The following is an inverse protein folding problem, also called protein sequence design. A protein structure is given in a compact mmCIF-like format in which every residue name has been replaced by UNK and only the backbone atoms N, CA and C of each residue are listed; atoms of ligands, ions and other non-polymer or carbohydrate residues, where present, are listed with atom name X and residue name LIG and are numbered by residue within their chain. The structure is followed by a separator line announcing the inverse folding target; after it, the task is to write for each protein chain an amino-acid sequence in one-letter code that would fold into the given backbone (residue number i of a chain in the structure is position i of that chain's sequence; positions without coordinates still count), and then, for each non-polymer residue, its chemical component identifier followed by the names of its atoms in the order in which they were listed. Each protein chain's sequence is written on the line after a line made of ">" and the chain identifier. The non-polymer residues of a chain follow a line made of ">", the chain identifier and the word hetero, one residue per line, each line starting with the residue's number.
data_IF_644317021642
#
_entry.id   IF_644317021642
#
_cell.length_a   1.000
_cell.length_b   1.000
_cell.length_c   1.000
_cell.angle_alpha   90.00
_cell.angle_beta   90.00
_cell.angle_gamma   90.00
#
_symmetry.space_group_name_H-M   'P 1'
#
loop_
_entity.id
_entity.type
_entity.pdbx_description
1 polymer ?
#
# COMPACT_ATOMS: atom_id res chain seq x y z
N UNK A 1 -16.46 -1.92 -7.69
CA UNK A 1 -16.02 -2.43 -6.59
C UNK A 1 -14.41 -2.87 -6.54
N UNK A 2 -14.08 -2.51 -7.77
CA UNK A 2 -12.30 -2.22 -8.50
C UNK A 2 -11.34 -2.01 -7.56
N UNK A 3 -12.05 -0.36 -7.43
CA UNK A 3 -11.12 0.41 -6.69
C UNK A 3 -10.74 0.55 -5.25
N UNK A 4 -11.46 -0.60 -4.58
CA UNK A 4 -11.20 -0.36 -3.17
C UNK A 4 -9.80 -1.30 -2.58
N UNK A 5 -9.58 -2.41 -3.36
CA UNK A 5 -8.99 -3.34 -3.38
C UNK A 5 -7.57 -3.33 -4.01
N UNK A 6 -7.59 -2.52 -4.55
CA UNK A 6 -5.95 -1.54 -5.36
C UNK A 6 -4.86 -1.64 -4.24
N UNK A 7 -5.52 -1.02 -2.89
CA UNK A 7 -4.41 -0.72 -2.20
C UNK A 7 -4.05 -2.25 -1.39
N UNK A 8 -4.76 -2.92 -1.06
CA UNK A 8 -4.99 -4.27 -0.63
C UNK A 8 -3.90 -5.09 -1.28
N UNK A 9 -4.42 -5.00 -2.76
CA UNK A 9 -3.19 -5.68 -3.44
C UNK A 9 -2.23 -5.03 -4.15
N UNK A 10 -1.77 -4.09 -3.91
CA UNK A 10 -0.57 -3.08 -4.71
C UNK A 10 0.11 -3.88 -3.20
N UNK A 11 -0.05 -3.96 -1.98
CA UNK A 11 0.72 -4.49 -0.53
C UNK A 11 0.55 -5.48 -0.23
N UNK A 12 -0.11 -6.71 -0.93
CA UNK A 12 0.17 -7.81 -1.29
C UNK A 12 1.67 -8.46 -2.21
N UNK A 13 1.31 -7.60 -3.06
CA UNK A 13 2.31 -7.48 -3.98
C UNK A 13 3.40 -7.39 -4.06
N UNK A 14 3.67 -6.21 -2.99
CA UNK A 14 4.76 -5.72 -2.48
C UNK A 14 5.57 -6.76 -1.54
N UNK A 15 4.68 -7.40 -0.60
CA UNK A 15 4.96 -8.13 0.37
C UNK A 15 5.50 -9.62 -0.41
N UNK A 16 5.19 -9.92 -1.19
CA UNK A 16 5.32 -11.27 -2.25
C UNK A 16 6.73 -10.91 -2.90
N UNK A 17 6.92 -9.88 -3.32
CA UNK A 17 8.27 -9.49 -4.40
C UNK A 17 9.19 -8.88 -3.21
N UNK A 18 8.39 -8.65 -2.02
CA UNK A 18 9.84 -8.10 -0.78
C UNK A 18 10.84 -9.44 -0.55
N UNK A 19 9.55 -10.28 -0.10
CA UNK A 19 10.01 -11.93 0.28
C UNK A 19 10.66 -12.80 -0.29
N UNK A 20 9.87 -13.03 -1.83
CA UNK A 20 10.87 -13.52 -2.88
C UNK A 20 12.05 -13.25 -3.16
N UNK A 21 12.24 -11.94 -3.62
CA UNK A 21 13.71 -11.40 -4.06
C UNK A 21 14.36 -11.47 -3.01
N UNK A 22 14.19 -11.53 -1.77
CA UNK A 22 15.17 -11.66 -0.47
C UNK A 22 15.76 -12.99 -0.08
N UNK A 23 14.01 -14.01 -0.37
CA UNK A 23 14.79 -15.80 -0.37
C UNK A 23 15.38 -16.25 -1.44
N UNK A 24 15.30 -15.50 -2.47
CA UNK A 24 15.64 -16.28 -3.73
C UNK A 24 17.38 -15.47 -3.64
N UNK A 25 17.48 -14.20 -3.35
CA UNK A 25 19.42 -13.44 -3.08
C UNK A 25 19.60 -14.64 -2.15
N UNK A 26 18.97 -14.53 -0.70
CA UNK A 26 20.37 -15.47 0.19
C UNK A 26 20.23 -17.01 -0.81
N UNK A 27 18.83 -17.74 -1.45
CA UNK A 27 19.71 -18.79 -1.51
C UNK A 27 20.70 -19.15 -2.58
N UNK A 28 20.34 -17.91 -3.60
CA UNK A 28 20.96 -18.31 -5.23
C UNK A 28 22.29 -17.18 -5.07
N UNK A 29 22.09 -16.14 -4.83
CA UNK A 29 23.15 -14.80 -5.28
C UNK A 29 24.01 -15.02 -3.67
N UNK A 30 23.64 -15.10 -2.66
CA UNK A 30 24.68 -14.63 -1.91
C UNK A 30 25.75 -15.47 -1.80
N UNK A 31 26.17 -16.38 -2.36
CA UNK A 31 27.38 -17.29 -3.19
C UNK A 31 28.26 -16.42 -3.88
N UNK A 32 27.18 -15.32 -4.80
CA UNK A 32 28.12 -14.81 -6.20
C UNK A 32 29.00 -13.54 -5.92
N UNK A 33 28.83 -13.44 -4.75
CA UNK A 33 29.26 -12.22 -4.29
C UNK A 33 28.91 -10.57 -4.25
N UNK A 34 27.62 -10.56 -4.96
CA UNK A 34 26.68 -9.27 -5.00
C UNK A 34 26.75 -8.43 -3.70
N UNK A 35 26.58 -7.25 -3.56
CA UNK A 35 26.56 -6.65 -2.37
C UNK A 35 24.68 -6.82 -1.68
N UNK A 36 24.35 -7.28 -0.66
CA UNK A 36 22.95 -7.22 -0.22
C UNK A 36 22.76 -5.70 0.39
N UNK A 37 23.68 -4.89 0.38
CA UNK A 37 23.34 -3.43 0.24
C UNK A 37 22.57 -3.26 -0.94
N UNK A 38 22.98 -3.39 -2.47
CA UNK A 38 22.21 -3.48 -3.58
C UNK A 38 20.87 -3.97 -3.65
N UNK A 39 20.50 -5.09 -3.30
CA UNK A 39 18.94 -5.36 -3.08
C UNK A 39 18.26 -4.66 -2.30
N UNK A 40 19.13 -3.93 -0.81
CA UNK A 40 18.73 -3.36 -0.23
C UNK A 40 17.93 -1.55 -0.38
N UNK A 41 19.22 -1.26 -1.18
CA UNK A 41 18.21 -0.39 -2.29
C UNK A 41 17.31 -0.41 -2.86
N UNK A 42 17.16 -1.20 -3.72
CA UNK A 42 16.28 -1.86 -4.49
C UNK A 42 14.88 -2.22 -3.93
N UNK A 43 14.54 -2.51 -3.08
CA UNK A 43 13.39 -2.79 -2.21
C UNK A 43 13.02 -1.78 -1.27
N UNK A 44 14.16 -1.03 -0.72
CA UNK A 44 13.41 0.23 -0.03
C UNK A 44 13.19 1.30 -1.28
N UNK A 45 13.57 1.26 -2.39
CA UNK A 45 13.36 2.67 -3.61
C UNK A 45 11.40 1.77 -3.88
N UNK A 46 11.66 0.73 -4.41
CA UNK A 46 10.28 -0.09 -4.37
C UNK A 46 9.09 0.17 -3.53
N UNK A 47 9.90 0.19 -2.31
CA UNK A 47 8.87 -0.18 -1.07
C UNK A 47 8.08 1.93 -1.09
N UNK A 48 9.06 3.11 -1.02
CA UNK A 48 8.80 4.23 -1.50
C UNK A 48 7.64 4.16 -2.71
N UNK A 49 8.35 3.50 -3.69
CA UNK A 49 6.93 3.57 -5.08
C UNK A 49 5.41 3.14 -4.72
N UNK A 50 5.40 2.29 -3.95
CA UNK A 50 4.17 1.63 -3.32
C UNK A 50 3.20 2.33 -2.72
N UNK A 51 4.50 2.74 -1.24
CA UNK A 51 3.83 3.90 -0.52
C UNK A 51 3.34 5.42 -0.77
N UNK A 52 3.76 5.66 -2.39
CA UNK A 52 3.29 7.00 -2.86
C UNK A 52 2.13 6.32 -3.46
N UNK A 53 1.46 5.32 -4.02
CA UNK A 53 0.78 4.68 -5.21
C UNK A 53 -0.07 4.44 -4.07
N UNK A 54 -0.13 3.94 -2.93
CA UNK A 54 -0.95 3.67 -1.93
C UNK A 54 -1.64 5.13 -1.12
N UNK A 55 -0.70 5.60 -1.31
CA UNK A 55 -0.57 7.21 -0.50
C UNK A 55 -1.76 7.95 -1.43
N UNK A 56 -1.66 7.75 -2.85
CA UNK A 56 -2.19 8.60 -4.19
C UNK A 56 -3.61 7.97 -4.01
N UNK A 57 -3.61 6.68 -4.01
CA UNK A 57 -4.95 5.86 -3.62
C UNK A 57 -5.73 6.64 -2.65
N UNK A 58 -5.43 6.36 -1.60
CA UNK A 58 -5.89 7.32 -0.12
C UNK A 58 -6.21 8.72 -0.06
N UNK A 59 -5.54 9.40 -0.91
CA UNK A 59 -5.90 10.74 -1.30
C UNK A 59 -6.94 11.35 -2.39
N UNK A 60 -6.72 10.34 -3.25
CA UNK A 60 -7.89 10.00 -4.18
C UNK A 60 -9.32 10.05 -3.38
N UNK A 61 -9.45 8.72 -2.96
CA UNK A 61 -10.81 9.24 -1.89
C UNK A 61 -10.76 9.43 -1.17
N UNK A 62 -9.83 10.04 -0.55
CA UNK A 62 -10.39 11.42 0.42
C UNK A 62 -11.11 12.45 -0.39
N UNK A 63 -10.09 13.21 -1.59
CA UNK A 63 -10.65 14.28 -2.10
C UNK A 63 -12.25 13.90 -3.06
N UNK A 64 -12.39 12.59 -3.50
CA UNK A 64 -13.73 11.94 -3.96
C UNK A 64 -14.60 12.29 -3.00
N UNK A 65 -14.59 12.03 -1.58
CA UNK A 65 -14.97 12.50 -0.33
C UNK A 65 -15.05 14.27 0.09
N UNK A 66 -14.21 14.75 -1.02
CA UNK A 66 -14.38 16.05 -0.50
C UNK A 66 -14.74 17.24 -1.51
N UNK A 67 -14.55 16.68 -2.59
CA UNK A 67 -15.12 17.14 -3.95
C UNK A 67 -16.92 17.77 -4.41
N UNK A 68 -17.54 17.14 -3.41
CA UNK A 68 -19.28 18.18 -3.44
C UNK A 68 -19.87 18.21 -2.25
N UNK A 69 -20.00 19.06 -1.34
CA UNK A 69 -21.35 19.72 -1.15
C UNK A 69 -22.49 18.61 0.09
N UNK A 70 -21.93 19.34 1.54
CA UNK A 70 -22.79 19.70 2.21
C UNK A 70 -22.77 21.27 2.05
N UNK A 71 -23.56 21.79 0.96
CA UNK A 71 -23.70 22.84 0.61
C UNK A 71 -25.15 22.46 0.32
N UNK A 72 -25.67 21.18 0.08
CA UNK A 72 -27.22 21.58 -0.39
C UNK A 72 -28.07 20.99 0.90
N UNK A 73 -28.38 22.29 2.00
CA UNK A 73 -29.31 22.30 3.34
C UNK A 73 -30.82 21.58 2.87
N UNK A 74 -31.19 21.09 1.54
CA UNK A 74 -32.67 20.38 1.39
C UNK A 74 -32.22 19.45 0.44
N UNK A 75 -32.49 18.37 0.72
CA UNK A 75 -32.93 17.22 -0.14
C UNK A 75 -33.83 16.11 0.66
N UNK A 76 -34.96 15.96 0.85
CA UNK A 76 -36.30 14.96 1.38
C UNK A 76 -36.18 14.27 0.34
N UNK A 77 -35.93 12.93 0.31
CA UNK A 77 -36.06 12.03 -0.40
C UNK A 77 -35.07 10.67 -0.42
N UNK A 78 -36.13 9.34 -0.01
CA UNK A 78 -34.76 8.40 0.67
C UNK A 78 -34.21 7.89 -0.04
N UNK A 79 -33.49 6.51 0.06
CA UNK A 79 -32.80 5.62 -1.07
C UNK A 79 -31.42 5.97 -1.85
N UNK A 80 -30.34 5.02 -1.75
CA UNK A 80 -29.14 4.89 -2.61
C UNK A 80 -27.95 5.88 -1.90
N UNK A 81 -27.62 6.90 -1.28
CA UNK A 81 -27.15 8.00 -0.99
C UNK A 81 -25.76 7.70 -0.10
N UNK A 82 -26.27 6.55 1.43
CA UNK A 82 -25.70 5.98 2.37
C UNK A 82 -24.63 4.85 1.86
N UNK A 83 -25.08 4.40 0.78
CA UNK A 83 -23.95 2.83 0.49
C UNK A 83 -22.65 3.35 0.01
N UNK A 84 -22.18 5.09 -0.64
CA UNK A 84 -21.33 5.73 -1.27
C UNK A 84 -20.40 5.89 -0.12
N UNK A 85 -20.77 6.69 0.68
CA UNK A 85 -20.24 7.12 1.96
C UNK A 85 -19.44 5.96 2.82
N UNK A 86 -20.18 4.80 3.29
CA UNK A 86 -19.34 3.93 4.16
C UNK A 86 -18.28 3.30 3.28
N UNK A 87 -19.00 2.74 1.28
CA UNK A 87 -17.23 1.96 0.88
C UNK A 87 -15.89 3.51 0.73
N UNK A 88 -16.48 4.73 0.96
CA UNK A 88 -15.13 5.73 0.90
C UNK A 88 -14.80 5.45 1.96
N UNK A 89 -15.25 5.60 3.10
CA UNK A 89 -14.45 5.16 4.72
C UNK A 89 -14.07 3.99 4.56
N UNK A 90 -14.49 2.72 4.30
CA UNK A 90 -13.56 1.55 3.97
C UNK A 90 -12.81 1.84 3.21
N UNK A 91 -12.33 2.18 2.04
CA UNK A 91 -11.61 2.06 1.11
C UNK A 91 -10.33 2.96 1.92
N UNK A 92 -10.39 3.83 2.82
CA UNK A 92 -9.66 5.06 3.28
C UNK A 92 -9.03 3.89 4.64
N UNK A 93 -9.82 3.31 5.34
CA UNK A 93 -9.10 2.14 6.73
C UNK A 93 -8.53 1.09 5.61
N UNK A 94 -8.99 0.76 4.78
CA UNK A 94 -8.11 -0.06 3.74
C UNK A 94 -6.38 0.29 3.39
N UNK A 95 -6.59 1.51 2.78
CA UNK A 95 -5.34 2.30 2.35
C UNK A 95 -4.25 2.24 3.69
N UNK A 96 -5.18 2.77 5.03
CA UNK A 96 -4.11 2.92 5.91
C UNK A 96 -3.41 1.59 6.54
N UNK A 97 -4.64 0.81 6.51
CA UNK A 97 -3.70 -0.68 7.47
C UNK A 97 -2.70 -1.57 5.94
N UNK A 98 -3.00 -0.89 4.93
CA UNK A 98 -2.03 -1.64 3.61
C UNK A 98 -0.77 -0.51 3.70
N UNK A 99 -0.90 0.64 4.62
CA UNK A 99 0.61 1.24 3.97
C UNK A 99 1.32 0.80 5.64
N UNK A 100 0.14 0.82 6.68
CA UNK A 100 1.61 0.50 7.83
C UNK A 100 1.77 -0.86 7.30
N UNK A 101 1.37 -1.81 6.54
CA UNK A 101 2.03 -3.03 6.20
C UNK A 101 2.83 -3.21 5.60
N UNK A 102 2.92 -1.85 4.20
CA UNK A 102 3.92 -1.83 3.58
C UNK A 102 5.33 -1.22 4.72
N UNK A 103 5.30 -0.06 5.69
CA UNK A 103 6.45 -0.21 6.50
C UNK A 103 6.80 -1.63 7.43
N UNK A 104 6.14 -1.96 7.79
CA UNK A 104 6.35 -3.21 8.52
C UNK A 104 7.37 -4.36 7.81
N UNK A 105 6.64 -4.68 6.29
CA UNK A 105 7.56 -5.43 5.54
C UNK A 105 8.79 -5.02 5.19
N UNK A 106 9.17 -3.55 5.39
CA UNK A 106 10.13 -2.70 4.85
C UNK A 106 11.16 -2.71 6.09
N UNK A 107 10.76 -2.78 7.56
CA UNK A 107 11.53 -2.91 8.78
C UNK A 107 12.48 -3.92 8.39
N UNK A 108 12.26 -5.34 8.15
CA UNK A 108 13.61 -5.75 8.24
C UNK A 108 14.62 -5.75 7.55
N UNK A 109 14.44 -5.06 6.20
CA UNK A 109 15.26 -4.34 5.59
C UNK A 109 16.37 -3.67 6.58
N UNK A 110 16.23 -2.85 7.13
CA UNK A 110 17.00 -1.78 7.97
C UNK A 110 17.76 -2.65 9.27
N UNK A 111 17.44 -3.77 9.84
CA UNK A 111 17.86 -4.31 10.76
C UNK A 111 18.62 -5.67 10.63
N UNK A 112 18.15 -6.74 9.51
CA UNK A 112 18.90 -7.60 9.20
C UNK A 112 19.98 -7.22 8.59
N UNK A 113 21.26 -7.21 8.22
CA UNK A 113 22.24 -7.16 7.96
C UNK A 113 22.98 -8.35 6.86
N UNK A 114 22.40 -9.24 7.05
CA UNK A 114 22.59 -10.54 6.48
C UNK A 114 21.87 -11.84 6.17
N UNK A 115 22.04 -12.68 5.05
CA UNK A 115 21.49 -13.83 5.26
C UNK A 115 21.83 -14.94 6.42
N UNK A 116 20.82 -15.48 7.09
CA UNK A 116 21.07 -16.23 8.15
C UNK A 116 21.07 -17.40 7.97
#
# INVERSE_FOLDING_TARGET
>A
MWRITLAPTAWAVHFVVSYGATAFYCAKLAQTGLPITALRLGLGAFSLVVLGFIAWIGWRSFRQWDVRRTGDFLNASGHAEDRHQFLGHAAFLLSIISFIGVVFVSMPFVVLSSCL
#
